data_IF_245115585408
#
_entry.id   IF_245115585408
#
_cell.length_a   1.000
_cell.length_b   1.000
_cell.length_c   1.000
_cell.angle_alpha   90.00
_cell.angle_beta   90.00
_cell.angle_gamma   90.00
#
_symmetry.space_group_name_H-M   'P 1'
#
loop_
_entity.id
_entity.type
_entity.pdbx_description
1 polymer ?
#
# COMPACT_ATOMS: atom_id res chain seq x y z
N UNK A 1 -36.71 49.63 -3.32
CA UNK A 1 -35.27 48.75 -3.83
C UNK A 1 -34.26 48.91 -3.12
N UNK A 2 -34.12 47.07 -2.35
CA UNK A 2 -33.12 46.93 -1.71
C UNK A 2 -32.39 45.55 -2.35
N UNK A 3 -31.24 45.74 -2.65
CA UNK A 3 -30.43 44.23 -3.23
C UNK A 3 -30.33 43.04 -2.05
N UNK A 4 -31.17 41.68 -2.31
CA UNK A 4 -30.70 40.87 -2.66
C UNK A 4 -29.22 40.65 -2.73
N UNK A 5 -28.20 40.32 -1.54
CA UNK A 5 -26.78 39.80 -2.37
C UNK A 5 -26.81 38.16 -2.22
N UNK A 6 -27.01 37.57 -3.39
CA UNK A 6 -26.71 36.24 -3.77
C UNK A 6 -25.47 35.65 -3.09
N UNK A 7 -25.29 35.43 -2.37
CA UNK A 7 -23.95 34.57 -2.19
C UNK A 7 -24.59 33.21 -2.67
N UNK A 8 -23.16 32.96 -3.30
CA UNK A 8 -23.10 31.96 -4.16
C UNK A 8 -22.41 31.02 -3.79
N UNK A 9 -22.81 29.68 -2.88
CA UNK A 9 -21.86 28.65 -2.32
C UNK A 9 -21.11 28.00 -3.23
N UNK A 10 -19.57 28.74 -3.38
CA UNK A 10 -18.37 27.89 -4.06
C UNK A 10 -18.46 26.73 -3.34
N UNK A 11 -18.51 25.65 -3.82
CA UNK A 11 -18.14 23.89 -4.12
C UNK A 11 -17.05 24.04 -4.07
N UNK A 12 -15.78 24.40 -4.09
CA UNK A 12 -14.82 23.79 -3.85
C UNK A 12 -14.64 21.94 -3.81
N UNK A 13 -14.73 21.42 -4.54
CA UNK A 13 -14.87 19.86 -4.91
C UNK A 13 -13.32 19.69 -4.63
N UNK A 14 -13.37 19.43 -3.77
CA UNK A 14 -11.63 18.88 -3.22
C UNK A 14 -11.27 17.53 -3.97
N UNK A 15 -10.61 17.20 -5.05
CA UNK A 15 -10.42 16.92 -6.13
C UNK A 15 -8.70 15.98 -4.94
N UNK A 16 -9.16 14.53 -4.39
CA UNK A 16 -8.58 13.89 -3.85
C UNK A 16 -7.74 13.63 -5.27
N UNK A 17 -6.19 14.19 -5.31
CA UNK A 17 -5.63 14.29 -6.20
C UNK A 17 -4.44 13.03 -5.76
N UNK A 18 -5.16 11.74 -5.81
CA UNK A 18 -4.37 10.42 -6.06
C UNK A 18 -2.71 10.14 -6.85
N UNK A 19 -1.93 11.47 -6.58
CA UNK A 19 -0.89 11.43 -7.18
C UNK A 19 0.06 10.56 -6.46
N UNK A 20 -0.12 9.84 -5.34
CA UNK A 20 0.49 9.65 -4.36
C UNK A 20 1.11 8.25 -3.84
N UNK A 21 0.70 6.97 -4.82
CA UNK A 21 0.91 5.92 -5.11
C UNK A 21 1.21 5.54 -6.10
N UNK A 22 2.75 5.10 -6.18
CA UNK A 22 3.89 4.72 -7.28
C UNK A 22 4.02 2.65 -7.19
N UNK A 23 2.64 2.11 -6.32
CA UNK A 23 2.62 0.85 -6.04
C UNK A 23 1.02 1.10 -7.39
N UNK A 24 2.07 -0.06 -8.46
CA UNK A 24 1.20 -0.31 -9.54
C UNK A 24 0.42 -1.55 -9.16
N UNK A 25 0.73 -2.66 -8.86
CA UNK A 25 -0.01 -3.77 -8.31
C UNK A 25 0.48 -4.31 -7.52
N UNK A 26 -0.04 -5.58 -7.33
CA UNK A 26 0.41 -6.52 -5.88
C UNK A 26 -0.27 -7.92 -6.45
N UNK A 27 0.76 -8.93 -6.00
CA UNK A 27 0.54 -9.86 -5.81
C UNK A 27 0.18 -11.06 -4.55
N UNK A 28 -0.60 -11.19 -3.46
CA UNK A 28 -2.02 -11.66 -4.06
C UNK A 28 -2.69 -9.85 -4.59
N UNK A 29 -3.48 -9.34 -5.12
CA UNK A 29 -4.38 -8.06 -5.59
C UNK A 29 -4.99 -7.64 -3.84
N UNK A 30 -4.69 -6.42 -4.09
CA UNK A 30 -5.40 -5.61 -2.55
C UNK A 30 -6.96 -5.83 -2.80
N UNK A 31 -7.08 -6.32 -1.77
CA UNK A 31 -9.24 -7.04 -2.03
C UNK A 31 -9.58 -8.39 -1.80
N UNK A 32 -7.88 -9.19 -2.40
CA UNK A 32 -8.27 -9.97 -2.87
C UNK A 32 -8.99 -11.38 -1.68
N UNK A 33 -9.46 -12.14 -2.17
CA UNK A 33 -9.94 -13.52 -1.27
C UNK A 33 -9.13 -14.17 -1.33
N UNK A 34 -8.33 -15.53 -1.13
CA UNK A 34 -8.13 -16.74 -1.46
C UNK A 34 -8.21 -18.12 -0.39
N UNK A 35 -7.96 -18.54 -1.34
CA UNK A 35 -8.40 -20.16 -0.47
C UNK A 35 -7.25 -20.62 0.71
N UNK A 36 -6.26 -20.26 0.33
CA UNK A 36 -4.83 -20.43 1.36
C UNK A 36 -4.01 -19.31 1.35
N UNK A 37 -3.30 -19.01 2.30
CA UNK A 37 -2.24 -18.50 2.29
C UNK A 37 -1.03 -18.15 1.98
N UNK A 38 -0.30 -17.45 0.67
CA UNK A 38 0.33 -17.53 -0.37
C UNK A 38 1.18 -17.28 0.91
N UNK A 39 3.16 -18.20 0.25
CA UNK A 39 4.03 -18.09 0.42
C UNK A 39 4.96 -16.59 0.57
N UNK A 40 4.63 -16.23 -0.78
CA UNK A 40 4.84 -14.44 -0.67
C UNK A 40 4.55 -13.42 -1.29
N UNK A 41 4.55 -12.35 -1.02
CA UNK A 41 3.85 -11.31 -1.11
C UNK A 41 4.33 -10.92 -2.98
N UNK A 42 3.95 -10.07 -3.38
CA UNK A 42 4.53 -9.35 -4.57
C UNK A 42 4.30 -8.09 -4.59
N UNK A 43 5.24 -6.95 -4.09
CA UNK A 43 4.97 -5.35 -4.63
C UNK A 43 5.76 -4.75 -6.18
N UNK A 44 4.80 -4.77 -7.08
CA UNK A 44 5.39 -4.09 -7.78
C UNK A 44 4.78 -2.42 -8.65
N UNK A 45 5.48 -1.75 -8.61
CA UNK A 45 6.09 0.03 -8.44
C UNK A 45 6.05 0.10 -9.96
N UNK A 46 5.40 1.08 -10.69
CA UNK A 46 5.67 1.72 -11.65
C UNK A 46 6.76 2.68 -11.83
N UNK A 47 7.79 3.25 -10.95
CA UNK A 47 9.00 3.29 -10.82
C UNK A 47 9.97 2.69 -9.91
N UNK A 48 11.49 2.88 -9.66
CA UNK A 48 12.00 2.14 -8.84
C UNK A 48 12.09 2.95 -7.71
N UNK A 49 11.99 1.91 -6.92
CA UNK A 49 11.77 2.22 -5.04
C UNK A 49 12.99 1.63 -4.54
N UNK A 50 13.43 1.94 -3.37
CA UNK A 50 14.11 1.03 -2.11
C UNK A 50 13.06 0.79 -1.08
N UNK A 51 12.88 -0.43 -1.13
CA UNK A 51 11.85 -0.67 0.18
C UNK A 51 13.21 -0.25 1.44
N UNK A 52 12.22 0.56 2.58
CA UNK A 52 13.09 0.96 3.81
C UNK A 52 12.36 0.20 4.92
N UNK A 53 10.86 -0.23 4.90
CA UNK A 53 9.98 -1.14 5.70
C UNK A 53 8.92 -1.63 5.02
N UNK A 54 8.58 -3.03 5.46
CA UNK A 54 7.38 -3.60 5.02
C UNK A 54 7.12 -4.41 6.41
N UNK A 55 5.60 -3.99 6.56
CA UNK A 55 4.80 -4.93 7.91
C UNK A 55 3.85 -5.57 7.25
N UNK A 56 3.72 -6.81 7.93
CA UNK A 56 2.28 -7.64 8.11
C UNK A 56 1.15 -7.86 9.35
N UNK A 57 0.09 -7.32 9.17
CA UNK A 57 -0.60 -7.48 10.44
C UNK A 57 -1.82 -8.28 10.12
N UNK A 58 -1.95 -9.40 11.02
CA UNK A 58 -2.79 -10.77 10.84
C UNK A 58 -3.86 -10.70 11.91
N UNK A 59 -5.26 -10.37 11.01
CA UNK A 59 -5.95 -9.98 12.03
C UNK A 59 -6.03 -8.85 13.18
N UNK A 60 -6.25 -9.07 14.24
CA UNK A 60 -5.85 -8.13 15.36
C UNK A 60 -4.71 -8.55 16.19
N UNK A 61 -3.99 -8.87 15.57
CA UNK A 61 -2.16 -9.34 16.18
C UNK A 61 -1.27 -8.02 15.65
N UNK A 62 -0.67 -8.04 16.54
CA UNK A 62 0.60 -7.28 16.38
C UNK A 62 1.10 -7.56 15.02
N UNK A 63 1.63 -6.04 14.27
CA UNK A 63 2.66 -6.25 12.97
C UNK A 63 3.86 -6.62 13.13
N UNK A 64 4.08 -7.88 12.64
CA UNK A 64 6.17 -8.09 12.16
C UNK A 64 5.74 -7.48 11.12
N UNK A 65 7.41 -7.03 11.07
CA UNK A 65 8.18 -6.91 9.67
C UNK A 65 8.63 -7.57 9.50
N UNK A 66 8.71 -7.34 7.93
CA UNK A 66 8.94 -9.03 6.91
C UNK A 66 11.09 -8.70 6.35
N UNK A 67 11.32 -9.82 6.43
CA UNK A 67 12.78 -9.79 5.49
C UNK A 67 12.88 -9.26 4.73
N UNK A 68 13.73 -8.17 4.62
CA UNK A 68 14.15 -7.21 3.60
C UNK A 68 15.89 -7.65 3.14
N UNK A 69 16.58 -8.59 3.89
CA UNK A 69 17.44 -8.73 3.56
C UNK A 69 18.01 -8.86 2.33
N UNK A 70 17.71 -9.96 1.26
CA UNK A 70 17.57 -9.52 -0.21
C UNK A 70 17.03 -8.47 -0.85
N UNK A 71 16.61 -7.62 -0.14
CA UNK A 71 16.18 -6.38 -1.55
C UNK A 71 16.36 -4.73 -0.81
N UNK A 72 17.63 -4.69 -0.88
CA UNK A 72 18.83 -3.99 -0.31
C UNK A 72 18.59 -2.51 -1.43
N UNK A 73 18.35 -2.68 -2.56
CA UNK A 73 18.77 -1.84 -3.46
C UNK A 73 17.27 -1.36 -4.22
N UNK A 74 17.66 0.16 -5.28
CA UNK A 74 16.63 0.15 -5.82
C UNK A 74 15.79 -0.91 -6.86
N UNK A 75 14.72 -1.36 -7.24
CA UNK A 75 13.61 -2.23 -7.69
C UNK A 75 12.06 -1.77 -8.12
N UNK A 76 11.81 -1.90 -9.50
CA UNK A 76 10.15 -2.01 -9.56
C UNK A 76 9.94 -3.30 -8.90
N UNK A 77 10.11 -4.29 -8.73
CA UNK A 77 9.28 -5.59 -8.56
C UNK A 77 9.78 -6.30 -6.91
N UNK A 78 9.41 -6.36 -6.11
CA UNK A 78 9.51 -7.12 -4.62
C UNK A 78 9.26 -8.52 -4.37
N UNK A 79 9.72 -9.12 -3.78
CA UNK A 79 9.25 -10.78 -3.59
C UNK A 79 9.95 -11.11 -2.37
N UNK A 80 8.67 -10.63 -1.47
CA UNK A 80 8.91 -10.58 -0.30
C UNK A 80 8.27 -12.23 0.49
N UNK A 81 8.88 -12.97 0.83
CA UNK A 81 8.46 -13.97 2.01
C UNK A 81 7.36 -13.54 3.03
N UNK A 82 6.21 -14.61 3.06
CA UNK A 82 5.14 -14.09 4.30
C UNK A 82 5.11 -14.99 5.05
N UNK A 83 5.90 -14.54 6.50
CA UNK A 83 5.45 -15.80 7.93
C UNK A 83 4.69 -15.74 7.80
N UNK A 84 3.79 -16.43 8.54
CA UNK A 84 2.40 -16.96 9.06
C UNK A 84 1.51 -17.85 8.20
N UNK A 85 0.86 -18.82 8.31
CA UNK A 85 -0.22 -19.44 7.45
C UNK A 85 -1.58 -19.53 8.19
N UNK A 86 -2.77 -19.73 8.32
CA UNK A 86 -3.83 -18.79 8.50
C UNK A 86 -4.75 -18.41 7.88
N UNK A 87 -5.88 -18.53 8.32
CA UNK A 87 -7.54 -18.06 8.04
C UNK A 87 -7.45 -16.40 8.30
N UNK A 88 -7.84 -15.90 7.74
CA UNK A 88 -8.21 -14.15 7.84
C UNK A 88 -7.56 -13.23 7.49
N UNK A 89 -7.49 -11.75 7.87
CA UNK A 89 -7.42 -11.12 6.76
C UNK A 89 -5.91 -10.57 7.14
N UNK A 90 -5.47 -9.95 6.10
CA UNK A 90 -4.01 -9.87 6.28
C UNK A 90 -3.61 -8.67 5.75
N UNK A 91 -2.93 -7.46 6.50
CA UNK A 91 -3.11 -6.34 5.92
C UNK A 91 -1.48 -6.18 5.78
N UNK A 92 -0.70 -5.41 4.38
CA UNK A 92 0.68 -5.72 3.67
C UNK A 92 0.75 -3.69 3.99
N UNK A 93 1.61 -3.14 5.21
CA UNK A 93 1.96 -1.68 4.83
C UNK A 93 3.49 -1.68 4.55
N UNK A 94 3.26 -0.67 3.94
CA UNK A 94 5.32 -0.36 3.15
C UNK A 94 5.47 0.77 3.43
N UNK A 95 6.78 1.28 3.74
CA UNK A 95 7.49 2.50 3.13
C UNK A 95 8.87 2.12 2.53
N UNK A 96 9.06 3.20 1.95
CA UNK A 96 10.11 3.08 1.04
C UNK A 96 10.81 4.45 0.26
N UNK A 97 11.95 4.45 -0.34
CA UNK A 97 12.25 5.81 -0.70
C UNK A 97 12.53 5.76 -2.30
N UNK A 98 11.65 7.02 -2.88
CA UNK A 98 12.23 6.58 -4.79
C UNK A 98 13.47 7.75 -4.94
N UNK A 99 13.95 7.05 -6.03
CA UNK A 99 15.44 7.78 -6.89
C UNK A 99 15.32 9.56 -6.52
N UNK A 100 14.63 9.84 -6.46
CA UNK A 100 14.93 11.28 -6.14
C UNK A 100 14.65 12.01 -4.49
N UNK A 101 14.62 10.99 -3.62
CA UNK A 101 15.03 11.12 -1.97
C UNK A 101 13.61 11.06 -1.50
N UNK A 102 12.62 11.65 -2.23
CA UNK A 102 11.31 11.44 -1.35
C UNK A 102 10.67 9.75 -0.73
N UNK A 103 10.25 10.17 0.04
CA UNK A 103 9.92 9.10 1.37
C UNK A 103 8.20 8.88 0.68
N UNK A 104 8.07 7.06 0.48
CA UNK A 104 7.00 7.01 0.48
C UNK A 104 6.00 5.67 1.33
N UNK A 105 5.17 5.89 1.27
CA UNK A 105 4.02 5.19 1.98
C UNK A 105 2.83 4.40 1.31
N UNK A 106 2.73 3.11 1.50
CA UNK A 106 1.16 2.52 1.54
C UNK A 106 1.03 1.55 2.39
N UNK A 107 -0.63 1.01 2.05
CA UNK A 107 -0.45 -0.56 1.89
C UNK A 107 -1.66 -1.55 1.16
N UNK A 108 -1.91 -2.47 1.32
CA UNK A 108 -2.87 -2.96 0.75
C UNK A 108 -3.14 -4.42 1.76
N UNK A 109 -4.70 -5.40 1.52
CA UNK A 109 -4.62 -6.27 2.16
C UNK A 109 -5.50 -7.73 1.02
N UNK A 110 -5.56 -8.53 2.10
CA UNK A 110 -6.55 -9.37 1.21
C UNK A 110 -6.74 -10.37 2.13
N UNK A 111 -7.62 -11.85 2.34
CA UNK A 111 -8.64 -12.38 2.72
C UNK A 111 -8.13 -13.68 2.80
N UNK A 112 -7.89 -14.83 3.72
CA UNK A 112 -7.18 -16.15 3.19
C UNK A 112 -8.87 -16.52 4.01
N UNK A 113 -9.61 -17.17 3.09
CA UNK A 113 -10.78 -18.01 3.74
C UNK A 113 -10.69 -19.41 4.59
#
# INVERSE_FOLDING_TARGET
MKPILLAGLLFLGATTAFAHSKLNTTEPADGSVLAQAPARIVLSFAKRIRLTKVRLRRGDNDAVDLDLTRHKGFATRFAIALPGRGRGLYRIEWRGLAADGHTMRGSFGFRVK
#
